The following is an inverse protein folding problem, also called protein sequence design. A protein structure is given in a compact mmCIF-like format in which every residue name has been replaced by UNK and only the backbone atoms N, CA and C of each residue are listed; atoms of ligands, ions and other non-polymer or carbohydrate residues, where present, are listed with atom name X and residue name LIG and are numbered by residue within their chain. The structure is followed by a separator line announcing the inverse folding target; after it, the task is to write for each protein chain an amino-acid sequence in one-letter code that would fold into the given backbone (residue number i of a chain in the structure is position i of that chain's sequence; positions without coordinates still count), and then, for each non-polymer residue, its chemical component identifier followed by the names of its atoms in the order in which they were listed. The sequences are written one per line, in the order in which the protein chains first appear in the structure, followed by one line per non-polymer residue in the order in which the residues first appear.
data_IF_989670991041
#
_entry.id   IF_989670991041
#
_cell.length_a   1.000
_cell.length_b   1.000
_cell.length_c   1.000
_cell.angle_alpha   90.00
_cell.angle_beta   90.00
_cell.angle_gamma   90.00
#
_symmetry.space_group_name_H-M   'P 1'
#
loop_
_entity.id
_entity.type
_entity.pdbx_description
1 polymer ?
#
# COMPACT_ATOMS: atom_id res chain seq x y z
N UNK A 1 4.09 26.38 11.61
CA UNK A 1 4.44 25.25 12.08
C UNK A 1 5.52 26.00 13.24
N UNK A 2 5.57 24.80 14.88
CA UNK A 2 6.39 25.71 15.68
C UNK A 2 7.92 24.81 15.30
N UNK A 3 9.00 25.49 15.75
CA UNK A 3 10.10 24.73 15.66
C UNK A 3 10.41 23.71 16.54
N UNK A 4 9.48 22.90 17.45
CA UNK A 4 9.75 21.69 17.94
C UNK A 4 9.11 20.82 17.07
N UNK A 5 7.87 20.94 16.35
CA UNK A 5 7.42 20.30 14.99
C UNK A 5 8.10 19.90 14.15
N UNK A 6 8.76 21.49 13.95
CA UNK A 6 9.48 21.51 12.40
C UNK A 6 10.91 20.48 12.57
N UNK A 7 11.19 20.52 13.56
CA UNK A 7 12.46 19.28 14.03
C UNK A 7 12.14 17.97 14.69
N UNK A 8 10.83 17.70 14.87
CA UNK A 8 10.29 16.57 14.85
C UNK A 8 10.17 16.26 13.26
N UNK A 9 9.30 17.05 12.51
CA UNK A 9 9.80 16.68 11.00
C UNK A 9 10.24 15.99 10.23
N UNK A 10 11.85 16.80 10.70
CA UNK A 10 13.09 16.35 9.91
C UNK A 10 13.71 15.34 10.16
N UNK A 11 13.45 14.95 11.90
CA UNK A 11 13.76 13.76 12.33
C UNK A 11 13.30 12.81 11.22
N UNK A 12 12.18 12.82 11.55
CA UNK A 12 10.97 11.73 10.78
C UNK A 12 11.34 11.34 9.49
N UNK A 13 11.61 12.93 8.75
CA UNK A 13 11.70 12.13 7.39
C UNK A 13 13.60 11.72 7.01
N UNK A 14 14.55 12.15 8.03
CA UNK A 14 15.61 11.34 8.16
C UNK A 14 15.52 10.11 8.31
N UNK A 15 14.84 9.63 9.17
CA UNK A 15 14.64 8.32 9.94
C UNK A 15 13.80 7.07 8.71
N UNK A 16 13.12 7.84 8.14
CA UNK A 16 11.70 7.31 7.22
C UNK A 16 12.80 7.25 6.11
N UNK A 17 14.10 7.69 5.57
CA UNK A 17 14.70 7.61 4.39
C UNK A 17 15.56 6.38 4.77
N UNK A 18 16.74 6.13 6.24
CA UNK A 18 16.87 5.88 6.79
C UNK A 18 16.50 4.13 6.81
N UNK A 19 15.12 4.42 7.37
CA UNK A 19 14.41 2.76 7.45
C UNK A 19 14.68 2.26 5.86
N UNK A 20 14.06 3.38 5.02
CA UNK A 20 13.86 2.35 3.43
C UNK A 20 15.53 1.96 3.12
N UNK A 21 16.34 2.53 3.33
CA UNK A 21 17.42 2.07 2.76
C UNK A 21 18.17 0.93 3.66
N UNK A 22 18.07 0.94 4.99
CA UNK A 22 18.10 -0.62 5.92
C UNK A 22 17.36 -1.60 4.83
N UNK A 23 15.74 -1.59 5.05
CA UNK A 23 14.92 -2.17 3.93
C UNK A 23 15.33 -2.71 2.86
N UNK A 24 16.08 -1.99 1.91
CA UNK A 24 16.61 -2.22 0.33
C UNK A 24 18.00 -2.63 0.25
N UNK A 25 18.77 -2.71 1.71
CA UNK A 25 20.00 -3.46 2.18
C UNK A 25 19.79 -4.74 2.37
N UNK A 26 18.68 -5.11 3.31
CA UNK A 26 17.56 -6.06 3.72
C UNK A 26 17.59 -7.23 2.75
N UNK A 27 16.71 -6.70 1.70
CA UNK A 27 15.90 -7.01 0.39
C UNK A 27 17.00 -7.74 -0.18
N UNK A 28 18.19 -7.08 -0.23
CA UNK A 28 19.34 -7.48 -1.14
C UNK A 28 20.16 -8.87 -0.63
N UNK A 29 20.12 -8.46 0.62
CA UNK A 29 21.52 -8.88 1.13
C UNK A 29 21.18 -10.90 1.72
N UNK A 30 19.11 -10.72 2.12
CA UNK A 30 18.77 -11.85 2.36
C UNK A 30 18.75 -12.76 1.60
N UNK A 31 19.87 -13.26 0.31
CA UNK A 31 19.60 -13.80 -1.08
C UNK A 31 18.46 -14.03 -1.78
N UNK A 32 17.84 -12.58 -2.01
CA UNK A 32 16.73 -12.36 -2.56
C UNK A 32 15.66 -13.41 -3.08
N UNK A 33 15.05 -14.15 -2.56
CA UNK A 33 14.05 -15.23 -3.15
C UNK A 33 13.07 -14.05 -3.86
N UNK A 34 12.51 -14.84 -5.02
CA UNK A 34 11.64 -14.49 -6.05
C UNK A 34 10.55 -13.53 -5.07
N UNK A 35 9.94 -13.61 -3.80
CA UNK A 35 8.98 -13.16 -2.96
C UNK A 35 9.57 -11.52 -2.95
N UNK A 36 10.83 -11.28 -1.91
CA UNK A 36 11.20 -10.16 -1.69
C UNK A 36 11.41 -9.63 -2.88
N UNK A 37 12.14 -9.69 -4.07
CA UNK A 37 12.11 -9.36 -5.62
C UNK A 37 10.82 -8.28 -6.39
N UNK A 38 9.88 -9.28 -5.70
CA UNK A 38 8.31 -9.26 -6.40
C UNK A 38 8.01 -8.10 -5.22
N UNK A 39 8.49 -7.86 -3.84
CA UNK A 39 7.87 -6.72 -3.04
C UNK A 39 8.93 -5.31 -3.41
N UNK A 40 10.08 -5.26 -3.94
CA UNK A 40 11.03 -4.39 -4.73
C UNK A 40 9.93 -3.87 -5.75
N UNK A 41 9.60 -5.01 -6.69
CA UNK A 41 8.82 -4.20 -7.99
C UNK A 41 7.39 -3.64 -7.19
N UNK A 42 6.86 -4.35 -6.31
CA UNK A 42 5.81 -3.63 -6.16
C UNK A 42 5.89 -1.98 -5.18
N UNK A 43 7.01 -1.87 -4.68
CA UNK A 43 7.40 -0.49 -4.17
C UNK A 43 8.06 0.34 -5.78
N UNK A 44 8.79 -0.70 -6.39
CA UNK A 44 9.02 0.63 -7.80
C UNK A 44 7.77 1.25 -8.25
N UNK A 45 6.70 0.08 -8.63
CA UNK A 45 5.49 0.71 -9.26
C UNK A 45 4.82 1.79 -8.23
N UNK A 46 4.73 1.64 -6.92
CA UNK A 46 4.42 2.63 -6.04
C UNK A 46 4.86 3.79 -6.65
N UNK A 47 5.92 4.30 -6.54
CA UNK A 47 6.65 5.18 -7.67
C UNK A 47 6.42 5.45 -9.06
N UNK A 48 5.38 5.11 -9.87
CA UNK A 48 4.69 5.72 -10.78
C UNK A 48 4.38 7.05 -11.14
N UNK A 49 4.12 7.53 -10.41
CA UNK A 49 3.66 9.35 -10.39
C UNK A 49 4.96 10.20 -11.33
N UNK A 50 4.54 10.71 -11.96
CA UNK A 50 5.23 11.94 -12.58
C UNK A 50 6.74 12.51 -12.01
N UNK A 51 6.20 12.85 -10.46
CA UNK A 51 7.03 13.60 -9.49
C UNK A 51 7.98 12.32 -9.28
N UNK A 52 7.80 11.18 -8.79
CA UNK A 52 8.41 10.28 -7.93
C UNK A 52 9.03 9.43 -9.32
N UNK A 53 9.09 9.64 -10.15
CA UNK A 53 10.03 9.54 -11.42
C UNK A 53 11.54 9.33 -11.09
N UNK A 54 12.19 10.42 -10.55
CA UNK A 54 13.39 10.81 -10.53
C UNK A 54 13.86 9.51 -8.99
N UNK A 55 13.10 9.29 -8.19
CA UNK A 55 13.23 8.60 -7.02
C UNK A 55 13.42 7.24 -7.17
N UNK A 56 12.10 6.80 -8.28
CA UNK A 56 12.53 5.15 -8.74
C UNK A 56 13.87 4.91 -9.67
N UNK A 57 13.90 6.23 -10.41
CA UNK A 57 15.65 5.91 -11.23
C UNK A 57 16.16 5.41 -10.56
N UNK A 58 16.57 6.22 -9.60
CA UNK A 58 17.73 6.71 -8.40
C UNK A 58 17.78 5.11 -7.64
N UNK A 59 16.59 4.52 -7.09
CA UNK A 59 16.34 3.54 -6.61
C UNK A 59 17.30 1.70 -7.49
N UNK A 60 17.07 2.41 -8.75
CA UNK A 60 17.39 1.76 -9.79
C UNK A 60 18.54 1.16 -10.18
N UNK A 61 19.27 2.36 -10.20
CA UNK A 61 20.59 2.93 -10.34
C UNK A 61 21.49 2.32 -9.24
N UNK A 62 20.87 2.87 -7.80
CA UNK A 62 21.12 2.52 -6.80
C UNK A 62 21.61 0.97 -6.67
N UNK A 63 20.81 0.14 -7.13
CA UNK A 63 20.17 -1.43 -7.00
C UNK A 63 21.16 -2.13 -8.10
N UNK A 64 22.03 -1.84 -9.20
CA UNK A 64 22.70 -1.82 -10.10
C UNK A 64 24.17 -1.73 -9.55
N UNK A 65 24.42 -0.81 -9.06
CA UNK A 65 25.57 -0.47 -8.54
C UNK A 65 25.87 -1.38 -7.85
N UNK A 66 25.48 -1.26 -6.58
CA UNK A 66 25.88 -2.00 -5.83
C UNK A 66 25.98 -3.36 -5.64
N UNK A 67 24.77 -4.09 -5.70
CA UNK A 67 24.08 -5.87 -6.26
C UNK A 67 24.30 -5.97 -7.60
N UNK A 68 23.94 -7.86 -7.53
CA UNK A 68 23.15 -8.31 -8.53
C UNK A 68 22.09 -8.00 -8.95
N UNK A 69 21.15 -7.01 -8.81
CA UNK A 69 20.18 -6.66 -9.20
C UNK A 69 19.88 -5.52 -10.25
N UNK A 70 19.40 -6.04 -11.16
CA UNK A 70 19.15 -5.12 -12.76
C UNK A 70 18.11 -5.07 -12.59
N UNK A 71 17.27 -3.71 -13.41
CA UNK A 71 15.91 -3.40 -14.16
C UNK A 71 16.12 -3.62 -15.68
N UNK A 72 14.70 -4.77 -16.13
CA UNK A 72 14.79 -4.45 -16.98
C UNK A 72 13.76 -3.32 -18.15
N UNK A 73 14.16 -2.94 -18.79
CA UNK A 73 12.67 -1.38 -19.58
C UNK A 73 11.93 -2.44 -20.25
N UNK A 74 12.37 -3.43 -20.75
CA UNK A 74 11.36 -4.28 -21.47
C UNK A 74 10.08 -4.84 -21.01
N UNK A 75 11.01 -5.53 -19.71
CA UNK A 75 10.02 -6.58 -18.90
C UNK A 75 9.13 -5.86 -17.79
N UNK A 76 9.33 -4.54 -17.60
CA UNK A 76 9.31 -3.42 -16.49
C UNK A 76 9.24 -3.43 -15.14
N UNK A 77 10.64 -5.08 -15.12
CA UNK A 77 10.75 -5.14 -13.58
C UNK A 77 12.25 -5.34 -13.33
N UNK A 78 12.45 -5.68 -12.30
CA UNK A 78 13.96 -5.95 -11.34
C UNK A 78 14.05 -7.33 -12.05
N UNK A 79 15.71 -8.14 -11.82
CA UNK A 79 16.03 -9.51 -11.80
C UNK A 79 17.39 -9.57 -11.70
N UNK A 80 17.55 -10.73 -11.57
CA UNK A 80 19.07 -11.16 -11.02
C UNK A 80 19.96 -11.41 -11.87
N UNK A 81 21.21 -11.20 -11.87
CA UNK A 81 22.47 -11.77 -12.38
C UNK A 81 23.21 -12.72 -11.75
N UNK A 82 23.90 -13.75 -12.46
CA UNK A 82 24.56 -14.51 -12.02
C UNK A 82 25.93 -14.14 -11.71
N UNK A 83 26.50 -13.07 -11.97
CA UNK A 83 27.58 -12.64 -11.49
C UNK A 83 27.47 -11.77 -10.16
N UNK A 84 28.23 -12.64 -9.18
CA UNK A 84 28.32 -11.73 -7.89
C UNK A 84 29.54 -10.94 -8.14
N UNK A 85 28.64 -9.40 -8.24
CA UNK A 85 29.78 -8.55 -7.49
C UNK A 85 30.26 -8.57 -5.72
N UNK A 86 30.96 -8.01 -5.80
CA UNK A 86 31.59 -8.00 -4.38
C UNK A 86 30.63 -6.68 -3.23
N UNK A 87 29.49 -7.22 -2.31
CA UNK A 87 28.87 -6.54 -2.06
C UNK A 87 29.52 -5.65 -0.91
N UNK A 88 29.19 -4.22 -0.58
CA UNK A 88 29.32 -3.60 0.26
C UNK A 88 28.62 -2.49 0.41
N UNK A 89 27.56 -3.17 1.50
CA UNK A 89 26.26 -2.02 2.25
C UNK A 89 26.85 -0.56 2.51
N UNK A 90 27.75 -0.40 3.18
CA UNK A 90 28.31 0.61 3.71
C UNK A 90 28.36 1.58 2.36
N UNK A 91 28.74 1.12 1.15
CA UNK A 91 29.08 1.98 0.05
C UNK A 91 27.91 2.89 -0.76
N UNK A 92 26.95 1.40 -0.43
CA UNK A 92 25.71 1.46 -0.85
C UNK A 92 24.91 2.51 0.23
N UNK A 93 25.26 2.36 1.38
CA UNK A 93 24.71 3.23 2.51
C UNK A 93 24.74 4.93 2.50
N UNK A 94 25.87 5.20 1.84
CA UNK A 94 26.35 6.19 1.75
C UNK A 94 26.62 7.37 0.54
N UNK A 95 26.02 6.22 -0.52
CA UNK A 95 25.44 7.21 -1.75
C UNK A 95 24.22 8.11 -2.10
N UNK A 96 24.66 8.85 -2.30
CA UNK A 96 23.26 10.06 -2.60
C UNK A 96 22.74 9.76 -3.77
N UNK A 97 22.53 8.82 -4.72
CA UNK A 97 21.39 7.70 -5.18
C UNK A 97 20.46 7.56 -4.49
N UNK A 98 20.58 7.46 -2.89
CA UNK A 98 19.20 7.20 -2.20
C UNK A 98 18.93 8.17 -1.40
N UNK A 99 17.62 8.69 -0.77
CA UNK A 99 17.14 9.36 -0.30
C UNK A 99 17.74 10.05 1.25
N UNK A 100 19.03 10.01 1.11
CA UNK A 100 19.45 10.33 2.72
C UNK A 100 20.86 10.80 1.95
N UNK A 101 21.34 12.41 2.41
CA UNK A 101 22.97 12.40 2.36
C UNK A 101 23.93 11.32 3.22
N UNK A 102 24.70 11.17 2.83
CA UNK A 102 25.84 10.21 3.03
C UNK A 102 25.91 10.75 4.74
N UNK A 103 26.55 12.25 5.29
CA UNK A 103 26.49 12.39 6.69
C UNK A 103 25.51 12.49 7.46
N UNK A 104 23.97 12.41 6.86
CA UNK A 104 22.84 11.85 7.55
C UNK A 104 23.02 10.36 7.91
N UNK A 105 23.66 9.57 7.10
CA UNK A 105 23.69 7.89 6.86
C UNK A 105 24.34 7.55 8.09
N UNK A 106 25.76 8.20 7.88
CA UNK A 106 26.92 7.81 8.84
C UNK A 106 26.16 8.42 10.56
N UNK A 107 25.39 9.29 10.46
CA UNK A 107 25.14 9.46 11.77
C UNK A 107 24.04 8.73 12.38
N UNK A 108 23.09 8.16 11.25
CA UNK A 108 21.87 7.29 11.82
C UNK A 108 22.94 5.76 11.69
N UNK A 109 23.98 5.23 11.14
CA UNK A 109 24.69 4.80 11.61
C UNK A 109 25.35 4.34 12.94
N UNK A 110 25.91 5.59 13.28
CA UNK A 110 26.56 5.51 14.20
C UNK A 110 25.52 5.47 15.77
N UNK A 111 24.23 6.22 15.23
CA UNK A 111 23.42 5.94 16.31
C UNK A 111 22.48 4.96 16.72
N UNK A 112 22.74 3.77 15.70
CA UNK A 112 21.82 2.65 15.74
C UNK A 112 23.18 1.74 16.09
N UNK A 113 24.40 2.02 16.07
CA UNK A 113 25.37 0.91 16.06
C UNK A 113 25.48 -0.02 14.95
N UNK A 114 24.93 0.56 13.80
CA UNK A 114 25.24 -0.32 12.95
C UNK A 114 26.58 -0.65 11.96
N UNK A 115 27.66 -1.89 12.70
CA UNK A 115 28.67 -2.61 12.57
C UNK A 115 28.65 -3.31 11.30
N UNK A 116 27.69 -3.83 11.15
CA UNK A 116 27.98 -5.37 10.58
C UNK A 116 26.66 -5.08 9.80
N UNK A 117 26.36 -6.28 8.93
CA UNK A 117 25.05 -6.99 8.49
C UNK A 117 24.38 -7.71 9.25
N UNK A 118 25.03 -8.24 10.20
CA UNK A 118 24.34 -9.34 11.13
C UNK A 118 23.85 -8.34 12.35
N UNK A 119 23.69 -6.91 12.46
CA UNK A 119 22.97 -5.86 13.30
C UNK A 119 21.89 -5.17 12.03
N UNK A 120 21.40 -5.88 11.15
CA UNK A 120 20.83 -4.81 9.93
C UNK A 120 19.15 -5.03 10.46
N UNK A 121 18.59 -6.46 10.91
CA UNK A 121 17.27 -6.95 11.44
C UNK A 121 17.38 -6.09 13.04
N UNK A 122 17.98 -6.28 13.87
CA UNK A 122 17.97 -5.50 15.21
C UNK A 122 18.00 -3.80 15.02
N UNK A 123 18.65 -3.18 13.87
CA UNK A 123 18.47 -1.58 13.64
C UNK A 123 17.30 -1.46 13.09
N UNK A 124 16.75 -2.13 11.80
CA UNK A 124 15.36 -1.69 11.65
C UNK A 124 14.73 -1.78 12.47
N UNK A 125 14.54 -2.99 13.18
CA UNK A 125 13.68 -3.02 14.51
C UNK A 125 13.64 -1.50 15.43
N UNK A 126 14.39 -1.25 15.70
CA UNK A 126 14.83 -0.20 16.70
C UNK A 126 14.80 1.15 15.82
N UNK A 127 15.32 1.85 14.79
CA UNK A 127 14.27 2.38 13.78
C UNK A 127 12.56 2.59 13.70
N UNK A 128 12.35 1.29 13.39
CA UNK A 128 10.87 1.29 13.29
C UNK A 128 9.82 1.80 14.46
N UNK A 129 10.57 1.32 15.45
CA UNK A 129 10.37 2.05 16.77
C UNK A 129 10.22 3.46 17.59
N UNK A 130 11.96 3.64 17.00
CA UNK A 130 11.99 5.05 17.16
C UNK A 130 11.12 5.96 16.30
N UNK A 131 10.88 5.78 15.09
CA UNK A 131 9.96 6.45 14.28
C UNK A 131 8.30 6.69 14.82
N UNK A 132 7.72 5.13 15.17
CA UNK A 132 6.74 5.58 16.39
C UNK A 132 6.49 6.51 17.24
N UNK A 133 7.65 5.90 18.22
CA UNK A 133 7.68 7.29 19.01
C UNK A 133 7.49 8.67 18.71
N UNK A 134 8.27 9.29 17.83
CA UNK A 134 8.50 10.14 17.41
C UNK A 134 7.22 10.82 16.23
N UNK A 135 6.50 9.84 15.94
CA UNK A 135 5.30 9.96 15.31
C UNK A 135 4.42 10.50 15.90
N UNK A 136 4.02 10.20 17.10
CA UNK A 136 3.02 10.34 18.60
C UNK A 136 3.68 11.98 18.80
N UNK A 137 4.78 12.07 19.08
CA UNK A 137 5.09 13.19 19.45
C UNK A 137 5.18 14.32 18.72
N UNK A 138 5.18 13.97 17.33
CA UNK A 138 4.86 15.07 15.80
C UNK A 138 3.26 15.05 16.09
N UNK A 139 2.68 13.86 16.49
CA UNK A 139 1.05 14.37 16.37
C UNK A 139 0.49 15.15 17.87
N UNK A 140 1.41 15.02 18.69
CA UNK A 140 0.88 15.55 19.89
C UNK A 140 1.68 17.13 19.85
N UNK A 141 2.74 17.12 19.07
CA UNK A 141 2.82 18.88 18.80
C UNK A 141 2.28 19.78 17.53
N UNK A 142 1.83 19.13 17.05
CA UNK A 142 0.56 19.38 15.97
C UNK A 142 -0.97 19.39 16.20
N UNK A 143 -1.07 18.55 16.73
CA UNK A 143 -3.00 19.00 17.12
C UNK A 143 -3.72 19.71 16.63
N UNK A 144 -2.79 20.81 17.46
CA UNK A 144 -3.31 22.49 17.65
C UNK A 144 -2.74 23.22 16.49
N UNK A 145 -1.53 22.73 15.70
CA UNK A 145 -1.54 23.40 14.26
C UNK A 145 -2.42 23.53 13.43
N UNK A 146 -2.87 24.80 12.79
CA UNK A 146 -3.52 24.28 11.60
C UNK A 146 -3.27 23.74 10.54
N UNK A 147 -1.43 24.30 10.02
CA UNK A 147 -1.07 24.09 8.88
C UNK A 147 -0.29 22.04 8.92
N UNK A 148 0.20 21.69 9.93
CA UNK A 148 0.14 20.28 10.44
C UNK A 148 -0.93 19.30 10.09
N UNK A 149 -2.35 19.96 11.21
CA UNK A 149 -3.64 19.39 10.24
C UNK A 149 -3.38 18.94 8.94
N UNK A 150 -3.85 20.43 7.90
CA UNK A 150 -3.99 20.72 6.98
C UNK A 150 -3.30 19.88 6.12
N UNK A 151 -1.85 19.61 6.59
CA UNK A 151 -0.93 18.72 5.71
C UNK A 151 -1.08 17.11 6.05
N UNK A 152 -1.43 16.82 7.69
CA UNK A 152 -1.70 15.63 7.59
C UNK A 152 -2.76 14.83 7.28
N UNK A 153 -4.32 15.93 6.73
CA UNK A 153 -5.25 15.81 6.59
C UNK A 153 -5.05 15.69 4.54
N UNK A 154 -4.03 16.12 4.17
CA UNK A 154 -3.78 16.02 2.63
C UNK A 154 -3.30 14.56 2.26
N UNK A 155 -2.46 14.31 3.21
CA UNK A 155 -1.57 13.13 3.24
C UNK A 155 -2.05 12.06 3.75
N UNK A 156 -3.14 11.88 4.57
CA UNK A 156 -3.93 10.83 5.31
C UNK A 156 -5.42 10.73 4.37
N UNK A 157 -5.82 11.65 3.44
CA UNK A 157 -6.61 11.98 2.29
C UNK A 157 -5.84 10.91 0.78
N UNK A 158 -4.74 10.78 0.89
CA UNK A 158 -3.62 10.69 -0.29
C UNK A 158 -3.70 9.07 0.50
N UNK A 159 -3.76 8.71 1.29
CA UNK A 159 -4.26 7.20 1.31
C UNK A 159 -3.18 6.35 0.66
N UNK A 160 -1.91 6.40 0.86
CA UNK A 160 -0.71 5.58 0.75
C UNK A 160 -0.09 5.09 2.40
N UNK A 161 -1.41 4.36 3.16
CA UNK A 161 -0.61 3.84 4.13
C UNK A 161 0.14 2.42 3.71
N UNK A 162 1.63 2.18 4.67
CA UNK A 162 1.78 0.86 4.44
C UNK A 162 1.20 -0.52 4.94
N UNK A 163 1.57 -1.02 4.19
CA UNK A 163 0.02 -2.08 3.85
C UNK A 163 -1.45 -2.53 3.58
N UNK A 164 -1.86 -1.00 3.29
CA UNK A 164 -3.36 -0.84 2.88
C UNK A 164 -3.04 -0.61 1.18
N UNK A 165 -4.58 -1.45 0.77
CA UNK A 165 -4.40 -0.72 -0.59
C UNK A 165 -5.30 0.68 -0.70
N UNK A 166 -4.72 1.46 -2.06
CA UNK A 166 -5.88 2.81 -1.68
C UNK A 166 -7.10 2.30 -1.68
N UNK A 167 -8.32 3.31 -0.72
CA UNK A 167 -9.35 2.52 -0.43
C UNK A 167 -9.89 3.08 -1.66
N UNK A 168 -11.28 2.92 -2.40
CA UNK A 168 -11.61 2.97 -4.02
C UNK A 168 -12.42 4.28 -3.87
N UNK A 169 -12.56 5.45 -4.22
CA UNK A 169 -13.38 6.66 -4.48
C UNK A 169 -15.01 5.79 -4.88
N UNK A 170 -16.17 6.63 -5.07
CA UNK A 170 -17.45 6.28 -5.19
C UNK A 170 -17.83 8.18 -6.29
N UNK A 171 -16.65 8.48 -6.10
CA UNK A 171 -16.37 10.03 -7.08
C UNK A 171 -16.79 9.46 -9.02
N UNK A 172 -17.67 9.80 -9.64
CA UNK A 172 -17.77 9.37 -10.92
C UNK A 172 -17.51 10.75 -11.83
N UNK A 173 -16.29 10.78 -12.55
CA UNK A 173 -16.12 11.91 -13.38
C UNK A 173 -17.03 11.86 -15.05
N UNK A 174 -17.36 12.77 -15.61
CA UNK A 174 -17.54 12.21 -16.87
C UNK A 174 -16.70 11.62 -17.55
N UNK A 175 -17.14 10.74 -18.31
CA UNK A 175 -16.28 9.60 -18.75
C UNK A 175 -15.71 9.73 -20.51
N UNK A 176 -14.73 10.08 -21.42
CA UNK A 176 -14.61 10.14 -22.41
C UNK A 176 -14.53 8.33 -22.99
N UNK A 177 -15.86 8.29 -22.72
CA UNK A 177 -16.45 7.04 -24.06
C UNK A 177 -15.45 5.88 -24.16
N UNK A 178 -14.68 5.62 -23.79
CA UNK A 178 -13.86 4.20 -24.15
C UNK A 178 -13.76 3.44 -22.95
N UNK A 179 -14.17 2.79 -22.44
CA UNK A 179 -13.71 1.39 -22.10
C UNK A 179 -13.57 0.15 -23.10
N UNK A 180 -12.37 -0.55 -22.82
CA UNK A 180 -12.68 -1.73 -23.73
C UNK A 180 -13.62 -2.99 -23.17
N UNK A 181 -14.24 -3.38 -24.22
CA UNK A 181 -15.34 -4.23 -24.11
C UNK A 181 -14.71 -5.58 -23.13
N UNK A 182 -14.68 -5.95 -22.29
CA UNK A 182 -14.27 -7.20 -21.65
C UNK A 182 -15.57 -7.84 -21.19
N UNK A 183 -15.31 -9.05 -21.35
CA UNK A 183 -16.13 -10.71 -21.61
C UNK A 183 -16.43 -10.40 -19.93
N UNK A 184 -17.44 -9.82 -19.07
CA UNK A 184 -17.36 -10.19 -17.78
C UNK A 184 -18.18 -10.95 -17.66
N UNK A 185 -18.51 -12.15 -16.75
CA UNK A 185 -19.36 -12.46 -16.32
C UNK A 185 -21.17 -12.21 -16.22
N UNK A 186 -22.11 -13.11 -16.39
CA UNK A 186 -23.42 -12.35 -16.30
C UNK A 186 -23.46 -12.61 -15.13
N UNK A 187 -23.35 -13.48 -14.00
CA UNK A 187 -23.55 -13.15 -12.62
C UNK A 187 -22.05 -12.92 -12.13
N UNK A 188 -22.12 -11.36 -11.13
CA UNK A 188 -21.15 -11.55 -10.65
C UNK A 188 -21.10 -11.87 -9.05
N UNK A 189 -20.09 -12.15 -8.26
CA UNK A 189 -19.94 -12.66 -7.21
C UNK A 189 -21.19 -11.97 -6.17
N UNK A 190 -20.97 -10.80 -6.07
CA UNK A 190 -21.78 -10.11 -5.01
C UNK A 190 -23.66 -10.67 -5.37
N UNK A 191 -23.71 -10.75 -6.39
CA UNK A 191 -25.13 -10.92 -7.10
C UNK A 191 -25.44 -13.19 -6.87
N UNK A 192 -24.26 -13.35 -7.62
CA UNK A 192 -24.33 -14.56 -6.57
C UNK A 192 -24.14 -15.48 -5.33
N UNK A 193 -24.03 -14.68 -4.34
CA UNK A 193 -24.38 -14.85 -3.20
C UNK A 193 -25.59 -14.20 -2.36
N UNK A 194 -26.42 -13.48 -3.30
CA UNK A 194 -27.92 -12.80 -3.09
C UNK A 194 -27.48 -11.54 -2.32
N UNK A 195 -26.35 -10.98 -2.64
CA UNK A 195 -26.55 -9.57 -1.87
C UNK A 195 -27.40 -8.62 -3.29
N UNK A 196 -27.71 -7.68 -2.80
CA UNK A 196 -28.55 -6.78 -3.57
C UNK A 196 -29.07 -5.28 -2.77
N UNK A 197 -29.17 -4.11 -3.48
CA UNK A 197 -28.77 -3.14 -3.00
C UNK A 197 -30.78 -2.38 -3.78
N UNK A 198 -31.11 -1.44 -3.29
CA UNK A 198 -31.97 -0.60 -4.06
C UNK A 198 -33.52 -0.74 -3.31
N UNK A 199 -33.98 -0.41 -4.39
CA UNK A 199 -35.87 -0.85 -3.52
C UNK A 199 -36.41 -1.78 -3.52
N UNK A 200 -35.56 -2.62 -3.37
CA UNK A 200 -35.92 -4.12 -3.67
C UNK A 200 -34.73 -4.82 -3.05
N UNK A 201 -33.99 -4.08 -2.89
CA UNK A 201 -32.76 -4.81 -2.27
C UNK A 201 -33.21 -5.31 -0.24
N UNK A 202 -31.76 -5.93 -0.14
CA UNK A 202 -32.08 -6.53 1.53
C UNK A 202 -31.45 -5.75 1.81
N UNK A 203 -32.10 -5.48 3.97
CA UNK A 203 -31.70 -4.77 4.40
C UNK A 203 -30.52 -4.56 4.89
N UNK A 204 -30.07 -3.51 5.73
CA UNK A 204 -28.39 -3.37 5.75
C UNK A 204 -27.97 -4.22 6.61
N UNK A 205 -28.66 -5.15 7.95
CA UNK A 205 -28.10 -6.54 8.77
C UNK A 205 -27.89 -7.46 7.66
N UNK A 206 -28.59 -7.71 6.80
CA UNK A 206 -28.66 -8.88 5.93
C UNK A 206 -27.42 -8.68 5.13
N UNK A 207 -27.53 -7.63 3.90
CA UNK A 207 -26.35 -6.98 3.25
C UNK A 207 -25.17 -6.96 4.11
N UNK A 208 -24.83 -6.54 4.95
CA UNK A 208 -23.65 -6.96 5.87
C UNK A 208 -23.16 -7.90 6.51
N UNK A 209 -24.45 -8.97 6.62
CA UNK A 209 -24.06 -10.00 6.68
C UNK A 209 -23.58 -10.44 5.48
N UNK A 210 -23.86 -10.93 5.07
CA UNK A 210 -23.59 -11.46 3.60
C UNK A 210 -22.30 -11.24 3.23
N UNK A 211 -21.48 -9.57 3.27
CA UNK A 211 -20.31 -8.95 2.96
C UNK A 211 -19.59 -9.56 4.00
N UNK A 212 -19.50 -9.68 5.17
CA UNK A 212 -18.85 -10.38 6.34
C UNK A 212 -18.49 -11.70 5.66
N UNK A 213 -19.55 -12.61 5.13
CA UNK A 213 -19.49 -14.00 4.80
C UNK A 213 -18.70 -14.33 3.61
N UNK A 214 -18.73 -12.80 2.64
CA UNK A 214 -17.89 -12.91 1.44
C UNK A 214 -16.01 -12.89 2.30
N UNK A 215 -15.89 -12.16 3.07
CA UNK A 215 -14.67 -11.39 3.82
C UNK A 215 -13.74 -12.92 4.41
N UNK A 216 -15.33 -13.84 5.15
CA UNK A 216 -14.46 -14.59 5.97
C UNK A 216 -14.59 -15.98 5.43
N UNK A 217 -15.71 -16.31 4.76
CA UNK A 217 -15.78 -17.62 3.73
C UNK A 217 -15.18 -18.42 2.98
N UNK A 218 -14.99 -19.48 2.75
CA UNK A 218 -14.69 -20.36 1.13
C UNK A 218 -16.21 -19.50 -0.04
N UNK A 219 -15.68 -18.70 -1.11
CA UNK A 219 -16.80 -18.20 -1.73
C UNK A 219 -17.18 -19.72 -2.55
N UNK A 220 -18.26 -19.73 -3.01
CA UNK A 220 -18.98 -20.66 -4.41
C UNK A 220 -18.14 -20.34 -5.40
N UNK A 221 -18.42 -21.99 -6.49
CA UNK A 221 -18.27 -21.95 -7.65
C UNK A 221 -19.26 -20.72 -8.30
N UNK A 222 -19.32 -19.53 -8.82
CA UNK A 222 -20.35 -18.81 -9.44
C UNK A 222 -20.03 -19.00 -10.80
N UNK A 223 -18.94 -19.05 -11.85
CA UNK A 223 -18.63 -18.53 -12.82
C UNK A 223 -17.04 -19.94 -12.97
N UNK A 224 -16.58 -19.64 -12.35
CA UNK A 224 -15.10 -20.55 -12.72
C UNK A 224 -14.08 -20.67 -11.12
N UNK A 225 -13.00 -21.52 -11.36
CA UNK A 225 -11.96 -21.48 -10.36
C UNK A 225 -11.35 -20.61 -10.32
N UNK A 226 -11.07 -19.70 -11.05
CA UNK A 226 -10.20 -18.87 -11.64
C UNK A 226 -10.56 -17.81 -11.57
N UNK A 227 -11.95 -17.29 -11.80
CA UNK A 227 -12.96 -16.42 -11.32
C UNK A 227 -12.95 -16.12 -9.54
N UNK A 228 -13.30 -17.49 -8.58
CA UNK A 228 -12.94 -17.61 -7.26
C UNK A 228 -11.69 -17.10 -7.09
N UNK A 229 -10.27 -17.32 -7.40
CA UNK A 229 -9.22 -17.03 -7.41
C UNK A 229 -8.81 -15.69 -7.04
N UNK A 230 -9.46 -14.91 -8.34
CA UNK A 230 -9.25 -13.37 -8.13
C UNK A 230 -9.89 -12.69 -6.98
N UNK A 231 -10.65 -13.30 -5.96
CA UNK A 231 -11.58 -12.50 -4.85
C UNK A 231 -9.81 -13.11 -3.60
N UNK A 232 -9.16 -13.62 -4.24
CA UNK A 232 -8.18 -14.02 -3.16
C UNK A 232 -8.72 -15.09 -1.97
N UNK A 233 -8.04 -15.10 -1.06
CA UNK A 233 -8.53 -16.09 0.02
C UNK A 233 -9.06 -15.58 1.30
N UNK A 234 -9.98 -16.36 2.31
CA UNK A 234 -10.46 -15.76 3.25
C UNK A 234 -9.87 -14.81 3.98
N UNK A 235 -10.33 -14.11 4.52
CA UNK A 235 -9.87 -13.20 5.47
C UNK A 235 -8.19 -12.66 4.98
N UNK A 236 -8.21 -12.30 3.41
CA UNK A 236 -7.07 -11.66 3.41
C UNK A 236 -7.41 -10.10 2.55
N UNK A 237 -6.08 -9.41 2.52
CA UNK A 237 -6.08 -7.86 2.47
C UNK A 237 -6.73 -7.96 0.34
N UNK A 238 -6.03 -9.46 -0.24
CA UNK A 238 -6.75 -9.03 -1.27
C UNK A 238 -8.13 -9.03 -1.49
N UNK A 239 -8.81 -10.02 -0.46
CA UNK A 239 -10.48 -10.35 -0.66
C UNK A 239 -11.14 -8.90 -0.10
N UNK A 240 -10.37 -8.22 1.10
CA UNK A 240 -11.24 -6.74 0.82
C UNK A 240 -10.89 -6.08 -0.20
N UNK A 241 -10.02 -5.80 -1.09
CA UNK A 241 -9.45 -5.03 -2.26
C UNK A 241 -10.33 -5.30 -3.00
N UNK A 242 -10.56 -6.57 -3.70
CA UNK A 242 -11.52 -7.33 -4.61
C UNK A 242 -13.13 -6.56 -4.51
N UNK A 243 -13.50 -7.11 -2.91
CA UNK A 243 -14.94 -6.94 -2.82
C UNK A 243 -15.10 -5.20 -2.85
N UNK A 244 -13.78 -4.27 -1.82
CA UNK A 244 -14.51 -2.73 -2.13
C UNK A 244 -14.09 -2.05 -3.64
N UNK A 245 -13.34 -2.66 -4.32
CA UNK A 245 -13.31 -2.42 -5.83
C UNK A 245 -14.60 -2.79 -6.56
N UNK A 246 -15.03 -4.02 -6.10
CA UNK A 246 -16.32 -4.47 -7.05
C UNK A 246 -17.66 -3.30 -6.38
N UNK A 247 -17.76 -2.91 -5.33
CA UNK A 247 -18.94 -2.02 -5.12
C UNK A 247 -18.62 -0.45 -4.88
N UNK A 248 -17.59 -0.22 -5.23
CA UNK A 248 -17.02 0.86 -5.83
C UNK A 248 -17.36 1.45 -7.43
N UNK A 249 -17.06 0.42 -8.05
CA UNK A 249 -17.06 0.19 -9.64
C UNK A 249 -18.87 -0.09 -9.74
N UNK A 250 -19.52 -0.78 -8.65
CA UNK A 250 -21.09 -0.83 -9.17
C UNK A 250 -21.83 0.19 -8.66
N UNK A 251 -20.74 1.04 -7.59
CA UNK A 251 -21.42 2.78 -7.89
C UNK A 251 -21.34 3.88 -8.71
N UNK A 252 -20.25 3.91 -9.07
CA UNK A 252 -19.27 4.48 -10.42
C UNK A 252 -20.79 4.12 -11.46
N UNK A 253 -21.26 2.72 -11.95
CA UNK A 253 -21.93 2.63 -12.98
C UNK A 253 -23.10 2.84 -13.11
N UNK A 254 -23.60 2.86 -11.57
CA UNK A 254 -25.07 3.48 -11.28
C UNK A 254 -25.46 4.72 -11.15
N UNK A 255 -23.94 5.51 -11.04
CA UNK A 255 -23.82 7.07 -11.20
C UNK A 255 -23.87 7.61 -12.33
N UNK A 256 -23.51 7.34 -13.10
CA UNK A 256 -23.35 7.24 -14.84
C UNK A 256 -24.83 6.95 -15.51
N UNK A 257 -26.09 5.70 -14.57
CA UNK A 257 -26.91 5.51 -15.59
C UNK A 257 -28.03 6.47 -15.33
N UNK A 258 -28.80 6.55 -16.52
CA UNK A 258 -30.19 7.38 -16.44
C UNK A 258 -30.92 7.20 -15.43
N UNK A 259 -30.92 5.68 -14.97
CA UNK A 259 -31.95 4.87 -14.19
C UNK A 259 -31.63 5.76 -12.99
N UNK A 260 -32.71 5.92 -12.24
CA UNK A 260 -33.05 6.49 -11.07
C UNK A 260 -32.98 5.11 -9.81
N UNK A 261 -31.28 5.17 -9.39
CA UNK A 261 -30.80 3.95 -8.75
C UNK A 261 -30.40 4.70 -7.34
N UNK A 262 -30.66 6.17 -6.98
CA UNK A 262 -29.96 6.86 -5.62
C UNK A 262 -29.92 6.26 -4.49
N UNK A 263 -31.42 5.38 -4.17
CA UNK A 263 -31.13 4.41 -3.17
C UNK A 263 -30.23 3.17 -2.90
N UNK A 264 -29.87 2.85 -4.43
CA UNK A 264 -28.84 1.84 -4.20
C UNK A 264 -27.47 2.07 -4.37
N UNK A 265 -27.25 3.90 -5.17
CA UNK A 265 -25.98 4.56 -4.52
C UNK A 265 -25.79 4.24 -3.19
N UNK A 266 -26.66 5.10 -2.12
CA UNK A 266 -26.57 5.09 -0.94
C UNK A 266 -26.09 4.11 0.21
N UNK A 267 -26.95 3.18 -0.74
CA UNK A 267 -26.69 1.56 0.17
C UNK A 267 -25.22 1.13 0.13
N UNK A 268 -25.06 1.44 -1.44
CA UNK A 268 -23.15 0.67 -1.31
C UNK A 268 -22.80 1.69 -0.75
N UNK A 269 -22.38 2.96 -0.86
CA UNK A 269 -21.82 4.09 0.05
C UNK A 269 -21.72 3.86 1.33
N UNK A 270 -22.90 3.75 1.89
CA UNK A 270 -23.19 3.45 3.41
C UNK A 270 -21.81 1.47 3.30
N UNK A 271 -22.16 0.45 2.98
CA UNK A 271 -21.71 -0.53 3.01
C UNK A 271 -20.23 -0.86 2.46
N UNK A 272 -19.93 0.35 1.66
CA UNK A 272 -18.23 0.46 1.33
C UNK A 272 -17.34 1.45 2.90
N UNK A 273 -18.84 2.56 3.02
CA UNK A 273 -17.46 2.89 4.48
C UNK A 273 -17.68 1.83 5.38
N UNK A 274 -18.93 0.72 5.87
CA UNK A 274 -18.81 -0.18 6.85
C UNK A 274 -17.58 -1.03 6.47
N UNK A 275 -17.13 -1.30 5.86
CA UNK A 275 -16.05 -1.94 5.01
C UNK A 275 -14.88 -1.79 5.42
N UNK A 276 -14.73 0.01 4.81
CA UNK A 276 -13.65 0.38 5.32
C UNK A 276 -13.67 0.98 7.37
N UNK A 277 -14.47 0.85 8.14
CA UNK A 277 -14.66 0.95 9.62
C UNK A 277 -13.87 -0.33 10.00
N UNK A 278 -14.72 -1.17 9.45
CA UNK A 278 -15.08 -2.59 10.21
C UNK A 278 -13.47 -3.33 9.45
N UNK A 279 -12.96 -3.50 8.36
CA UNK A 279 -11.59 -4.19 8.15
C UNK A 279 -10.78 -3.44 7.35
N UNK A 280 -10.57 -2.18 7.23
CA UNK A 280 -9.57 -1.60 6.42
C UNK A 280 -8.75 -0.57 7.70
N UNK A 281 -9.68 0.11 8.58
CA UNK A 281 -9.13 0.63 9.54
C UNK A 281 -8.96 -0.02 11.24
N UNK A 282 -9.60 -1.10 11.27
CA UNK A 282 -9.44 -1.97 12.42
C UNK A 282 -8.18 -2.69 12.21
N UNK A 283 -7.11 -2.75 11.40
CA UNK A 283 -5.96 -3.66 11.61
C UNK A 283 -6.41 -4.94 12.04
N UNK A 284 -7.61 -5.96 11.63
CA UNK A 284 -7.46 -7.05 11.65
C UNK A 284 -6.67 -8.02 10.46
N UNK A 285 -6.47 -6.99 9.26
CA UNK A 285 -5.46 -7.47 7.70
C UNK A 285 -4.10 -6.92 8.14
N UNK A 286 -3.87 -5.81 8.99
CA UNK A 286 -2.54 -5.59 9.09
C UNK A 286 -1.68 -6.69 9.15
N UNK A 287 -0.74 -7.14 8.39
CA UNK A 287 0.38 -8.09 8.25
C UNK A 287 0.73 -8.64 9.92
N UNK A 288 0.79 -9.51 10.54
CA UNK A 288 1.13 -9.82 11.84
C UNK A 288 2.60 -10.79 11.35
N UNK A 289 3.57 -10.56 11.12
CA UNK A 289 4.67 -11.26 10.56
C UNK A 289 4.42 -12.63 12.22
N UNK A 290 4.95 -14.05 11.37
CA UNK A 290 5.24 -15.37 12.15
C UNK A 290 6.17 -15.25 12.50
N UNK A 291 6.25 -15.94 14.14
CA UNK A 291 7.19 -16.14 14.87
C UNK A 291 7.98 -17.11 14.40
#
# INVERSE_FOLDING_TARGET
MNNKLLKATMELSVLRGFEMHLIVALATYADMNEDTLDNLNLLLKSFSEKEQKEDRNNIIKWLSKYTNVNYSTKKKKLYKTQTQKKWNIFAGLHDELLFLSTSAADKCCKEFNLLSIDDLFRVIDEVGSKIEKLEKHQESLGKDDPFYNQIKNTFDSNDIGTDGFKWPSTFAYESSGNTPEVDWPQVGMLKGVGYSVGTKGLPTVKRRELLSNIMSQQLPYITSHAYRREWGEPNTTARLKKLANTIAYLTKNSKRSSNNTTVAISEWEEDLKWLKDNYYRNGKYSWSWPN
#
